data_IF_478974989445
#
_entry.id   IF_478974989445
#
_cell.length_a   1.000
_cell.length_b   1.000
_cell.length_c   1.000
_cell.angle_alpha   90.00
_cell.angle_beta   90.00
_cell.angle_gamma   90.00
#
_symmetry.space_group_name_H-M   'P 1'
#
loop_
_entity.id
_entity.type
_entity.pdbx_description
1 polymer ?
#
# COMPACT_ATOMS: atom_id res chain seq x y z
N UNK A 1 -48.33 28.56 -8.95
CA UNK A 1 -46.78 27.33 -8.54
C UNK A 1 -45.82 28.01 -8.83
N UNK A 2 -44.42 28.05 -8.16
CA UNK A 2 -43.40 28.17 -8.41
C UNK A 2 -42.35 27.08 -8.95
N UNK A 3 -41.49 27.34 -10.09
CA UNK A 3 -40.66 26.42 -10.68
C UNK A 3 -39.53 26.87 -10.81
N UNK A 4 -38.61 25.78 -11.07
CA UNK A 4 -37.32 26.59 -11.06
C UNK A 4 -36.34 26.57 -9.66
N UNK A 5 -35.45 27.22 -9.89
CA UNK A 5 -34.52 27.44 -8.63
C UNK A 5 -34.90 28.30 -7.23
N UNK A 6 -35.34 27.90 -5.80
CA UNK A 6 -35.50 28.49 -5.19
C UNK A 6 -34.78 29.62 -4.81
N UNK A 7 -35.34 31.01 -3.73
CA UNK A 7 -34.29 32.18 -3.60
C UNK A 7 -33.90 31.55 -2.65
N UNK A 8 -32.50 31.34 -2.35
CA UNK A 8 -31.71 31.29 -0.89
C UNK A 8 -32.22 32.52 -0.26
N UNK A 9 -32.05 32.10 1.01
CA UNK A 9 -32.05 33.12 2.29
C UNK A 9 -31.46 32.78 3.53
N UNK A 10 -30.21 33.09 3.74
CA UNK A 10 -29.03 32.89 4.56
C UNK A 10 -30.04 33.04 6.35
N UNK A 11 -30.62 34.53 6.60
CA UNK A 11 -31.28 34.22 7.98
C UNK A 11 -32.31 33.24 8.15
N UNK A 12 -32.89 32.50 6.91
CA UNK A 12 -33.43 31.77 7.17
C UNK A 12 -33.38 30.46 7.59
N UNK A 13 -32.41 30.14 6.48
CA UNK A 13 -31.18 28.63 6.55
C UNK A 13 -30.36 28.62 7.89
N UNK A 14 -30.40 29.65 8.51
CA UNK A 14 -29.79 29.81 9.70
C UNK A 14 -30.55 29.47 11.28
N UNK A 15 -31.69 30.20 10.82
CA UNK A 15 -32.45 30.25 11.88
C UNK A 15 -33.52 28.82 12.00
N UNK A 16 -33.38 28.29 10.83
CA UNK A 16 -33.77 26.71 10.76
C UNK A 16 -32.92 25.47 11.42
N UNK A 17 -31.82 25.82 11.62
CA UNK A 17 -30.60 25.26 11.88
C UNK A 17 -30.47 25.36 13.44
N UNK A 18 -30.56 25.98 13.71
CA UNK A 18 -30.47 26.69 15.40
C UNK A 18 -31.58 26.98 15.94
N UNK A 19 -32.73 27.90 16.41
CA UNK A 19 -33.79 28.09 17.12
C UNK A 19 -34.81 27.18 16.79
N UNK A 20 -35.26 27.10 15.16
CA UNK A 20 -35.98 26.00 14.32
C UNK A 20 -35.80 24.81 14.95
N UNK A 21 -34.74 23.88 15.07
CA UNK A 21 -34.08 22.87 15.07
C UNK A 21 -34.60 22.23 16.75
N UNK A 22 -34.38 23.39 17.64
CA UNK A 22 -34.54 22.89 19.08
C UNK A 22 -36.01 23.18 19.27
N UNK A 23 -36.91 23.79 19.01
CA UNK A 23 -38.23 24.16 18.70
C UNK A 23 -39.03 22.85 18.52
N UNK A 24 -38.30 22.30 17.12
CA UNK A 24 -38.90 20.46 16.27
C UNK A 24 -38.76 20.04 17.37
N UNK A 25 -38.14 19.51 18.32
CA UNK A 25 -37.20 18.59 18.95
C UNK A 25 -38.37 18.86 20.52
N UNK A 26 -38.66 19.68 20.93
CA UNK A 26 -38.87 20.12 21.87
C UNK A 26 -40.69 19.75 21.40
N UNK A 27 -41.60 20.19 20.51
CA UNK A 27 -42.60 19.42 19.75
C UNK A 27 -42.77 17.97 19.63
N UNK A 28 -41.65 17.68 19.06
CA UNK A 28 -41.38 15.96 19.09
C UNK A 28 -41.75 15.13 20.33
N UNK A 29 -40.98 15.71 21.50
CA UNK A 29 -40.91 15.01 22.45
C UNK A 29 -42.34 15.21 23.52
N UNK A 30 -43.35 16.21 22.88
CA UNK A 30 -44.34 16.56 23.92
C UNK A 30 -45.53 15.77 22.93
N UNK A 31 -45.74 15.69 21.71
CA UNK A 31 -46.56 15.50 21.03
C UNK A 31 -46.07 13.76 20.29
N UNK A 32 -46.47 12.48 20.56
CA UNK A 32 -46.05 11.45 19.60
C UNK A 32 -45.94 11.42 18.39
N UNK A 33 -47.14 12.44 18.07
CA UNK A 33 -47.75 12.27 16.33
C UNK A 33 -47.21 13.24 15.80
N UNK A 34 -46.15 14.70 16.06
CA UNK A 34 -45.31 15.47 15.33
C UNK A 34 -44.54 15.08 14.70
N UNK A 35 -44.15 15.13 13.58
CA UNK A 35 -43.13 14.70 12.38
C UNK A 35 -43.55 13.40 11.97
N UNK A 36 -44.42 12.50 12.50
CA UNK A 36 -44.48 11.30 11.85
C UNK A 36 -44.77 11.35 10.11
N UNK A 37 -44.78 10.48 9.45
CA UNK A 37 -44.84 10.74 7.71
C UNK A 37 -46.09 10.13 8.15
N UNK A 38 -47.12 10.71 6.78
CA UNK A 38 -48.55 11.17 6.65
C UNK A 38 -49.35 12.11 7.37
N UNK A 39 -48.52 12.26 8.68
CA UNK A 39 -49.69 13.15 9.28
C UNK A 39 -49.77 14.96 8.60
N UNK A 40 -48.71 15.22 7.99
CA UNK A 40 -49.08 16.03 7.22
C UNK A 40 -50.36 16.10 6.10
N UNK A 41 -51.16 15.46 5.56
CA UNK A 41 -52.40 14.73 4.70
C UNK A 41 -53.73 14.63 5.64
N UNK A 42 -53.45 14.22 6.72
CA UNK A 42 -54.61 13.90 8.15
C UNK A 42 -55.11 15.18 8.75
N UNK A 43 -53.70 16.15 8.82
CA UNK A 43 -54.16 18.09 9.50
C UNK A 43 -53.94 19.29 8.52
N UNK A 44 -53.33 19.29 7.64
CA UNK A 44 -53.67 20.18 6.50
C UNK A 44 -53.35 19.15 4.86
N UNK A 45 -54.54 18.01 4.29
CA UNK A 45 -54.05 18.06 3.12
C UNK A 45 -54.08 18.88 1.87
N UNK A 46 -54.40 19.96 1.75
CA UNK A 46 -54.68 20.94 0.41
C UNK A 46 -52.65 21.88 0.82
N UNK A 47 -52.56 22.09 1.81
CA UNK A 47 -50.85 22.21 2.07
C UNK A 47 -49.96 20.83 1.99
N UNK A 48 -50.07 20.01 2.22
CA UNK A 48 -49.42 18.53 1.88
C UNK A 48 -48.94 18.40 0.56
N UNK A 49 -49.74 18.40 -0.56
CA UNK A 49 -50.30 18.53 -1.99
C UNK A 49 -49.39 19.47 -2.33
N UNK A 50 -49.72 20.88 -2.21
CA UNK A 50 -48.93 22.18 -2.50
C UNK A 50 -47.23 21.49 -2.13
N UNK A 51 -46.96 21.50 -0.87
CA UNK A 51 -45.69 21.27 -0.74
C UNK A 51 -44.89 19.93 -1.59
N UNK A 52 -45.82 18.79 -1.56
CA UNK A 52 -45.19 17.64 -2.26
C UNK A 52 -44.83 18.31 -3.57
N UNK A 53 -45.80 19.00 -4.24
CA UNK A 53 -45.45 19.38 -6.06
C UNK A 53 -44.49 20.58 -5.45
N UNK A 54 -44.65 21.77 -4.75
CA UNK A 54 -43.65 22.47 -4.75
C UNK A 54 -41.91 21.89 -4.47
N UNK A 55 -42.22 21.17 -3.73
CA UNK A 55 -40.51 20.06 -3.26
C UNK A 55 -39.85 19.63 -4.69
N UNK A 56 -40.91 18.96 -5.53
CA UNK A 56 -40.60 18.14 -7.34
C UNK A 56 -40.46 19.27 -8.04
N UNK A 57 -41.03 20.39 -8.33
CA UNK A 57 -40.74 21.08 -9.23
C UNK A 57 -39.83 22.11 -8.43
N UNK A 58 -39.24 22.28 -7.74
CA UNK A 58 -38.11 23.57 -7.28
C UNK A 58 -36.92 22.90 -6.66
N UNK A 59 -35.81 23.33 -7.60
CA UNK A 59 -34.48 23.12 -7.01
C UNK A 59 -33.70 24.15 -5.51
N UNK A 60 -33.62 23.93 -4.85
CA UNK A 60 -33.06 24.27 -3.84
C UNK A 60 -31.38 24.71 -3.73
N UNK A 61 -31.26 25.65 -3.98
CA UNK A 61 -29.55 25.65 -3.55
C UNK A 61 -29.36 26.23 -2.28
N UNK A 62 -28.15 25.02 -1.54
CA UNK A 62 -27.83 25.97 0.15
C UNK A 62 -26.37 27.02 -0.16
N UNK A 63 -26.74 27.93 0.24
CA UNK A 63 -25.87 29.03 0.11
C UNK A 63 -24.62 28.68 1.45
N UNK A 64 -24.88 27.88 2.20
CA UNK A 64 -23.87 27.45 3.17
C UNK A 64 -23.44 25.90 2.71
N UNK A 65 -23.40 25.25 1.31
CA UNK A 65 -22.58 24.26 1.22
C UNK A 65 -21.46 24.31 0.90
N UNK A 66 -21.25 25.49 0.15
CA UNK A 66 -19.56 26.02 -0.30
C UNK A 66 -18.70 26.21 0.54
N UNK A 67 -19.24 26.18 2.32
CA UNK A 67 -18.33 26.88 3.04
C UNK A 67 -17.44 25.48 3.93
N UNK A 68 -17.80 24.44 3.35
CA UNK A 68 -16.99 23.03 3.76
C UNK A 68 -15.81 22.75 3.14
N UNK A 69 -14.58 23.30 3.91
CA UNK A 69 -13.40 23.08 3.19
C UNK A 69 -13.33 21.27 2.90
N UNK A 70 -12.71 21.05 2.06
CA UNK A 70 -12.53 19.80 1.15
C UNK A 70 -11.45 18.96 2.94
N UNK A 71 -12.47 18.44 3.45
CA UNK A 71 -11.56 18.02 4.59
C UNK A 71 -12.04 15.72 4.20
N UNK A 72 -11.07 15.12 4.13
CA UNK A 72 -11.35 13.69 3.65
C UNK A 72 -12.44 12.80 3.89
N UNK A 73 -12.43 12.14 2.61
CA UNK A 73 -13.80 11.23 2.49
C UNK A 73 -13.86 10.27 3.50
N UNK A 74 -14.11 10.17 4.95
CA UNK A 74 -14.69 8.81 5.13
C UNK A 74 -15.78 8.48 5.06
N UNK A 75 -15.30 7.28 4.06
CA UNK A 75 -16.34 6.24 3.45
C UNK A 75 -17.10 5.81 4.92
N UNK A 76 -18.46 5.77 4.44
CA UNK A 76 -19.31 5.00 5.17
C UNK A 76 -19.56 3.64 5.37
N UNK A 77 -19.10 2.98 5.89
CA UNK A 77 -19.45 1.37 5.39
C UNK A 77 -20.68 1.21 5.81
N UNK A 78 -21.54 0.70 4.38
CA UNK A 78 -22.51 -0.05 4.74
C UNK A 78 -21.93 -1.33 4.26
N UNK A 79 -22.32 -1.94 5.12
CA UNK A 79 -22.56 -3.62 5.71
C UNK A 79 -22.87 -4.60 4.31
N UNK A 80 -21.26 -4.35 2.89
CA UNK A 80 -21.74 -5.45 1.73
C UNK A 80 -21.33 -6.77 2.54
N UNK A 81 -22.43 -7.93 1.40
CA UNK A 81 -22.07 -9.34 2.22
C UNK A 81 -21.00 -9.69 1.59
N UNK A 82 -20.00 -10.54 2.45
CA UNK A 82 -18.65 -10.31 2.38
C UNK A 82 -17.64 -11.19 0.89
N UNK A 83 -18.79 -12.09 0.05
CA UNK A 83 -18.25 -13.02 -0.39
C UNK A 83 -18.77 -12.63 -2.27
N UNK A 84 -19.24 -11.70 -2.45
CA UNK A 84 -18.96 -11.54 -3.76
C UNK A 84 -17.95 -10.19 -3.84
N UNK A 85 -17.55 -10.70 -4.85
CA UNK A 85 -16.04 -10.25 -5.34
C UNK A 85 -16.27 -8.49 -6.43
N UNK A 86 -16.41 -7.77 -4.70
CA UNK A 86 -16.38 -6.47 -4.80
C UNK A 86 -14.88 -5.72 -4.25
N UNK A 87 -14.14 -6.38 -5.22
CA UNK A 87 -12.85 -5.60 -5.08
C UNK A 87 -12.16 -5.20 -6.07
N UNK A 88 -11.14 -4.87 -6.47
CA UNK A 88 -10.06 -4.76 -7.20
C UNK A 88 -10.36 -5.42 -8.51
N UNK A 89 -10.79 -4.84 -9.55
CA UNK A 89 -10.71 -6.27 -11.11
C UNK A 89 -10.03 -4.88 -12.18
N UNK A 90 -8.59 -5.80 -12.59
CA UNK A 90 -7.82 -5.03 -13.52
C UNK A 90 -8.87 -5.12 -15.17
N UNK A 91 -8.49 -4.82 -15.12
CA UNK A 91 -9.58 -4.60 -17.14
C UNK A 91 -8.36 -4.27 -17.97
N UNK A 92 -7.82 -5.06 -19.06
CA UNK A 92 -7.24 -4.16 -20.39
C UNK A 92 -7.63 -4.52 -21.57
N UNK A 93 -7.36 -3.26 -22.49
CA UNK A 93 -8.27 -3.41 -23.70
C UNK A 93 -7.01 -4.25 -25.04
N UNK A 94 -7.60 -5.60 -25.38
CA UNK A 94 -7.24 -6.54 -26.51
C UNK A 94 -7.81 -6.33 -27.73
N UNK A 95 -6.96 -5.57 -28.22
CA UNK A 95 -7.41 -5.48 -29.74
C UNK A 95 -7.28 -6.79 -30.79
N UNK A 96 -8.15 -7.30 -31.17
CA UNK A 96 -8.48 -8.58 -31.92
C UNK A 96 -8.87 -8.31 -33.50
N UNK A 97 -8.35 -9.07 -34.37
CA UNK A 97 -9.00 -9.04 -35.87
C UNK A 97 -9.71 -10.18 -35.74
N UNK A 98 -11.15 -9.83 -36.44
CA UNK A 98 -12.09 -10.82 -36.48
C UNK A 98 -12.55 -10.81 -38.25
N UNK A 99 -12.87 -11.91 -38.47
CA UNK A 99 -12.86 -11.77 -40.13
C UNK A 99 -14.77 -11.21 -40.16
N UNK A 100 -14.95 -10.39 -41.00
CA UNK A 100 -16.25 -10.00 -41.04
C UNK A 100 -16.99 -11.02 -41.70
N UNK A 101 -18.06 -11.29 -41.04
CA UNK A 101 -19.38 -12.38 -41.70
C UNK A 101 -20.41 -11.11 -42.01
N UNK A 102 -20.63 -10.83 -43.20
CA UNK A 102 -21.56 -10.14 -43.56
C UNK A 102 -22.51 -11.27 -44.08
N UNK A 103 -24.16 -10.59 -43.87
CA UNK A 103 -24.85 -11.74 -44.28
C UNK A 103 -25.12 -11.58 -45.69
N UNK A 104 -25.23 -11.05 -46.61
CA UNK A 104 -24.82 -10.10 -47.69
C UNK A 104 -23.75 -11.47 -48.33
N UNK A 105 -22.99 -11.02 -48.21
CA UNK A 105 -21.73 -12.04 -48.54
C UNK A 105 -22.12 -13.68 -48.54
N UNK A 106 -22.32 -14.35 -48.25
CA UNK A 106 -22.85 -15.65 -47.99
C UNK A 106 -23.29 -16.34 -49.62
N UNK A 107 -23.88 -15.31 -50.68
CA UNK A 107 -24.42 -15.34 -51.92
C UNK A 107 -22.97 -15.39 -53.05
N UNK A 108 -22.26 -14.12 -51.99
CA UNK A 108 -20.94 -13.94 -53.19
C UNK A 108 -20.07 -14.85 -52.95
N UNK A 109 -19.80 -15.40 -51.74
CA UNK A 109 -18.79 -16.13 -52.05
C UNK A 109 -19.09 -17.71 -52.47
N UNK A 110 -19.97 -17.82 -53.54
CA UNK A 110 -20.32 -18.95 -53.67
C UNK A 110 -19.25 -19.16 -54.81
N UNK A 111 -19.09 -17.17 -55.70
CA UNK A 111 -18.61 -16.53 -57.03
C UNK A 111 -17.47 -16.43 -56.86
N UNK A 112 -17.10 -16.17 -55.97
CA UNK A 112 -15.19 -15.31 -55.81
C UNK A 112 -14.73 -15.92 -55.05
N UNK A 113 -13.45 -16.32 -55.35
CA UNK A 113 -12.62 -17.16 -54.25
C UNK A 113 -12.12 -15.90 -53.29
N UNK A 114 -11.47 -16.43 -52.13
CA UNK A 114 -11.81 -15.25 -50.84
C UNK A 114 -10.40 -14.71 -51.22
N UNK A 115 -11.24 -13.83 -51.09
CA UNK A 115 -9.67 -12.01 -50.53
C UNK A 115 -9.54 -12.33 -49.30
N UNK A 116 -7.96 -12.42 -49.00
CA UNK A 116 -7.96 -12.98 -46.98
C UNK A 116 -7.77 -11.18 -46.54
N UNK A 117 -8.38 -10.05 -47.28
CA UNK A 117 -7.96 -8.60 -46.17
C UNK A 117 -9.18 -7.92 -46.06
N UNK A 118 -10.27 -8.96 -45.78
CA UNK A 118 -11.55 -8.03 -44.66
C UNK A 118 -11.54 -8.92 -43.25
N UNK A 119 -10.60 -8.42 -42.55
CA UNK A 119 -10.68 -7.77 -40.80
C UNK A 119 -11.07 -7.22 -40.37
N UNK A 120 -11.88 -6.93 -38.88
CA UNK A 120 -12.09 -5.77 -38.26
C UNK A 120 -11.21 -5.76 -37.15
N UNK A 121 -10.74 -4.70 -36.65
CA UNK A 121 -10.39 -4.99 -35.17
C UNK A 121 -11.89 -4.50 -34.48
N UNK A 122 -11.76 -5.29 -33.53
CA UNK A 122 -12.22 -5.19 -32.25
C UNK A 122 -11.31 -4.95 -30.67
N UNK A 123 -11.93 -3.79 -30.24
CA UNK A 123 -11.46 -4.00 -28.87
C UNK A 123 -12.49 -4.53 -27.62
N UNK A 124 -11.69 -5.60 -26.79
CA UNK A 124 -12.65 -5.93 -25.74
C UNK A 124 -11.47 -5.92 -24.45
N UNK A 125 -12.75 -5.54 -23.41
CA UNK A 125 -11.84 -5.71 -22.19
C UNK A 125 -12.12 -6.78 -21.62
N UNK A 126 -10.54 -7.40 -20.95
CA UNK A 126 -10.39 -8.32 -20.60
C UNK A 126 -10.18 -7.92 -19.27
N UNK A 127 -11.07 -8.89 -18.22
CA UNK A 127 -10.85 -8.80 -16.82
C UNK A 127 -9.48 -9.93 -16.45
N UNK A 128 -7.95 -9.26 -15.64
CA UNK A 128 -6.98 -9.78 -15.59
C UNK A 128 -6.75 -10.24 -14.09
N UNK A 129 -7.39 -9.39 -14.00
CA UNK A 129 -7.39 -9.86 -11.92
C UNK A 129 -8.68 -9.42 -11.40
N UNK A 130 -9.32 -10.11 -10.25
CA UNK A 130 -10.45 -10.12 -9.28
C UNK A 130 -9.88 -10.82 -7.94
N UNK A 131 -9.70 -9.71 -7.23
CA UNK A 131 -9.65 -10.04 -5.49
C UNK A 131 -11.43 -9.60 -5.12
N UNK A 132 -11.57 -10.41 -3.92
CA UNK A 132 -12.50 -9.46 -2.73
C UNK A 132 -11.47 -9.21 -1.77
N UNK A 133 -12.43 -8.16 -0.91
CA UNK A 133 -11.90 -7.07 -0.01
C UNK A 133 -11.34 -7.65 1.11
N UNK A 134 -11.42 -9.08 0.90
CA UNK A 134 -10.27 -9.37 2.36
C UNK A 134 -9.46 -10.04 2.02
N UNK A 135 -9.39 -10.47 0.57
CA UNK A 135 -8.00 -10.87 0.21
C UNK A 135 -6.63 -10.05 0.13
N UNK A 136 -7.80 -8.52 -0.55
CA UNK A 136 -6.69 -7.43 -0.87
C UNK A 136 -6.46 -6.66 0.62
N UNK A 137 -7.20 -7.14 1.49
CA UNK A 137 -6.64 -6.67 2.75
C UNK A 137 -5.12 -7.30 3.57
N UNK A 138 -5.49 -8.86 3.49
CA UNK A 138 -4.78 -9.35 3.94
C UNK A 138 -3.40 -9.22 2.61
N UNK A 139 -3.23 -9.23 1.74
CA UNK A 139 -2.14 -8.97 0.83
C UNK A 139 -1.57 -7.49 1.53
N UNK A 140 -2.71 -6.07 1.74
CA UNK A 140 -2.15 -5.11 1.77
C UNK A 140 -1.52 -5.18 3.16
N UNK A 141 -1.55 -6.19 4.50
CA UNK A 141 -1.45 -5.95 5.57
C UNK A 141 0.31 -6.97 5.65
N UNK A 142 0.31 -8.19 4.60
CA UNK A 142 1.81 -8.87 4.07
C UNK A 142 2.78 -7.52 3.37
N UNK A 143 2.57 -6.73 2.78
CA UNK A 143 2.99 -5.37 2.41
C UNK A 143 3.55 -4.43 3.60
N UNK A 144 2.63 -4.19 4.41
CA UNK A 144 2.87 -3.47 5.23
C UNK A 144 3.91 -4.09 6.52
N UNK A 145 3.70 -5.30 6.57
CA UNK A 145 4.69 -6.30 7.36
C UNK A 145 6.00 -6.69 6.86
N UNK A 146 5.98 -6.90 5.29
CA UNK A 146 7.11 -6.58 4.95
C UNK A 146 8.30 -5.31 4.85
N UNK A 147 7.36 -3.88 5.42
CA UNK A 147 7.95 -2.73 4.85
C UNK A 147 8.46 -2.48 6.34
N UNK A 148 7.78 -3.23 7.12
CA UNK A 148 8.12 -2.95 8.93
C UNK A 148 9.13 -3.65 9.11
N UNK A 149 8.93 -4.71 8.81
CA UNK A 149 10.28 -5.79 9.12
C UNK A 149 11.87 -5.35 8.47
N UNK A 150 11.25 -4.51 7.15
CA UNK A 150 12.62 -4.37 6.17
C UNK A 150 13.04 -2.55 7.04
N UNK A 151 12.25 -1.81 7.61
CA UNK A 151 12.93 -0.92 8.60
C UNK A 151 13.09 -0.80 9.69
N UNK A 152 12.44 -2.04 10.65
CA UNK A 152 13.19 -2.91 11.91
C UNK A 152 14.90 -3.02 11.69
N UNK A 153 14.85 -3.81 10.58
CA UNK A 153 16.39 -4.41 10.10
C UNK A 153 17.62 -3.26 9.94
N UNK A 154 16.77 -2.49 8.90
CA UNK A 154 17.60 -1.11 8.73
C UNK A 154 18.32 -0.35 10.22
N UNK A 155 17.43 -0.07 10.82
CA UNK A 155 18.14 0.59 12.33
C UNK A 155 18.62 -0.63 13.14
N UNK A 156 18.69 -1.89 13.04
CA UNK A 156 19.56 -2.78 13.46
C UNK A 156 20.59 -2.58 12.86
N UNK A 157 20.91 -2.50 11.79
CA UNK A 157 22.32 -2.48 11.25
C UNK A 157 23.46 -1.53 11.42
N UNK A 158 22.61 -0.11 11.71
CA UNK A 158 23.19 0.79 12.05
C UNK A 158 23.60 0.89 14.36
N UNK A 159 22.65 -0.21 15.03
CA UNK A 159 23.48 -0.12 16.32
C UNK A 159 24.43 -1.05 16.44
N UNK A 160 24.07 -2.26 15.43
CA UNK A 160 24.89 -3.56 15.95
C UNK A 160 25.88 -3.35 15.81
N UNK A 161 26.99 -3.99 16.69
CA UNK A 161 28.26 -4.49 16.75
C UNK A 161 28.47 -5.73 16.43
N UNK A 162 27.61 -6.77 16.45
CA UNK A 162 27.28 -8.23 16.64
C UNK A 162 27.32 -9.01 15.32
N UNK A 163 27.97 -9.88 15.00
CA UNK A 163 27.99 -10.68 13.62
C UNK A 163 26.71 -11.28 13.85
N UNK A 164 26.28 -12.36 14.60
CA UNK A 164 25.19 -12.76 14.78
C UNK A 164 23.76 -12.05 15.01
N UNK A 165 23.75 -11.23 14.96
CA UNK A 165 22.77 -9.49 14.77
C UNK A 165 22.72 -9.18 13.50
N UNK A 166 23.79 -8.84 13.30
CA UNK A 166 23.53 -8.08 11.68
C UNK A 166 23.82 -8.84 10.52
N UNK A 167 24.87 -9.70 10.35
CA UNK A 167 24.00 -10.73 9.42
C UNK A 167 22.30 -11.72 9.08
N UNK A 168 22.34 -11.71 10.33
CA UNK A 168 20.41 -12.52 10.05
C UNK A 168 19.55 -11.29 9.60
N UNK A 169 20.04 -9.98 10.05
CA UNK A 169 19.03 -9.03 9.71
C UNK A 169 19.27 -8.24 8.61
N UNK A 170 20.38 -8.29 7.75
CA UNK A 170 20.72 -7.72 6.66
C UNK A 170 20.16 -8.50 5.94
N UNK A 171 20.21 -10.24 5.54
CA UNK A 171 19.49 -11.36 5.07
C UNK A 171 17.58 -10.81 5.56
N UNK A 172 17.14 -10.51 6.21
CA UNK A 172 15.78 -10.28 6.67
C UNK A 172 15.33 -8.90 6.05
N UNK A 173 16.11 -7.58 5.80
CA UNK A 173 15.59 -6.82 5.11
C UNK A 173 15.90 -7.50 3.59
N UNK A 174 16.67 -7.73 2.93
CA UNK A 174 16.98 -7.98 1.58
C UNK A 174 15.95 -9.10 1.05
N UNK A 175 15.41 -10.24 2.12
CA UNK A 175 14.17 -11.13 1.56
C UNK A 175 12.90 -9.88 1.93
N UNK A 176 12.73 -9.50 2.88
CA UNK A 176 11.45 -8.34 3.13
C UNK A 176 11.20 -7.38 2.04
N UNK A 177 12.29 -7.21 1.28
CA UNK A 177 12.07 -5.92 -0.11
C UNK A 177 11.91 -6.96 -1.29
N UNK A 178 12.54 -8.25 -1.19
CA UNK A 178 12.49 -9.43 -2.68
C UNK A 178 10.64 -9.31 -2.22
N UNK A 179 10.25 -9.88 -1.32
CA UNK A 179 8.69 -10.31 -1.26
C UNK A 179 7.91 -9.03 -1.77
N UNK A 180 8.39 -7.87 -1.37
CA UNK A 180 7.43 -6.46 -1.22
C UNK A 180 7.68 -6.02 -2.72
N UNK A 181 8.47 -6.62 -3.53
CA UNK A 181 8.61 -6.52 -5.38
C UNK A 181 7.89 -7.80 -5.46
N UNK A 182 7.95 -8.99 -5.43
CA UNK A 182 7.29 -9.74 -6.08
C UNK A 182 5.42 -9.45 -5.87
N UNK A 183 4.97 -8.93 -4.79
CA UNK A 183 4.08 -8.54 -4.11
C UNK A 183 3.54 -7.49 -5.38
N UNK A 184 4.36 -6.20 -4.91
CA UNK A 184 3.96 -4.91 -6.23
C UNK A 184 3.91 -6.12 -7.73
N UNK A 185 4.50 -6.41 -7.85
CA UNK A 185 4.92 -6.87 -9.90
C UNK A 185 3.68 -7.83 -9.62
N UNK A 186 2.97 -8.72 -8.26
CA UNK A 186 1.78 -9.59 -8.45
C UNK A 186 0.62 -8.83 -8.48
N UNK A 187 0.43 -7.85 -7.80
CA UNK A 187 -0.98 -7.59 -7.43
C UNK A 187 -0.70 -5.87 -8.28
N UNK A 188 -1.21 -5.59 -9.03
CA UNK A 188 -1.01 -4.36 -9.48
C UNK A 188 -2.18 -2.98 -9.02
N UNK A 189 -2.82 -3.46 -7.84
CA UNK A 189 -3.68 -2.77 -7.10
C UNK A 189 -2.47 -2.04 -6.01
N UNK A 190 -1.53 -2.92 -5.84
CA UNK A 190 -0.49 -2.45 -4.95
C UNK A 190 0.27 -1.33 -5.15
N UNK A 191 0.13 0.13 -4.82
CA UNK A 191 0.81 1.62 -5.67
C UNK A 191 1.64 1.96 -4.30
N UNK A 192 2.63 1.94 -4.43
CA UNK A 192 3.59 2.72 -3.38
C UNK A 192 3.45 4.16 -3.46
N UNK A 193 2.77 4.41 -2.33
CA UNK A 193 3.48 6.11 -1.69
C UNK A 193 4.68 6.47 -1.84
N UNK A 194 5.58 7.55 -2.61
CA UNK A 194 6.88 7.47 -2.57
C UNK A 194 7.84 6.82 -3.80
N UNK A 195 9.06 6.51 -2.74
CA UNK A 195 9.92 5.94 -3.82
C UNK A 195 9.44 4.26 -4.11
N UNK A 196 10.05 4.19 -5.50
CA UNK A 196 9.36 2.83 -6.02
C UNK A 196 10.44 1.75 -5.26
N UNK A 197 9.39 0.68 -5.18
CA UNK A 197 9.84 -0.66 -4.60
C UNK A 197 11.13 -1.36 -4.89
N UNK A 198 10.97 -1.01 -6.32
CA UNK A 198 12.11 -1.71 -7.24
C UNK A 198 13.61 -0.99 -7.13
N UNK A 199 13.64 0.63 -7.51
CA UNK A 199 14.54 1.14 -6.80
C UNK A 199 15.37 1.15 -5.57
N UNK A 200 14.26 1.31 -4.46
CA UNK A 200 14.49 0.84 -3.38
C UNK A 200 15.44 -0.84 -2.98
N UNK A 201 14.90 -1.31 -3.86
CA UNK A 201 15.60 -2.69 -3.97
C UNK A 201 17.40 -2.45 -4.55
N UNK A 202 17.25 -1.88 -5.79
CA UNK A 202 18.39 -1.43 -6.28
C UNK A 202 19.22 -0.97 -5.50
N UNK A 203 18.92 0.13 -4.72
CA UNK A 203 19.46 0.97 -3.53
C UNK A 203 20.19 0.37 -2.81
N UNK A 204 19.82 -0.76 -2.22
CA UNK A 204 20.15 -1.89 -1.53
C UNK A 204 21.01 -2.44 -2.11
N UNK A 205 21.01 -3.38 -2.92
CA UNK A 205 21.75 -3.87 -3.32
C UNK A 205 23.88 -3.16 -3.73
N UNK A 206 23.28 -1.94 -4.00
CA UNK A 206 24.30 -0.80 -4.23
C UNK A 206 25.67 -0.76 -3.07
N UNK A 207 24.10 -0.33 -1.89
CA UNK A 207 24.85 0.52 -0.62
C UNK A 207 25.16 -1.22 0.19
N UNK A 208 24.87 -2.45 -0.24
CA UNK A 208 24.90 -3.72 0.42
C UNK A 208 26.48 -3.58 1.00
N UNK A 209 27.80 -3.53 -0.25
CA UNK A 209 29.28 -3.99 0.18
C UNK A 209 29.20 -2.69 1.18
N UNK A 210 29.28 -1.40 0.84
CA UNK A 210 29.50 -0.31 1.99
C UNK A 210 29.02 -1.02 3.45
N UNK A 211 27.69 -1.25 3.14
CA UNK A 211 26.91 -1.33 4.96
C UNK A 211 28.00 -2.50 5.24
N UNK A 212 28.14 -3.70 4.72
CA UNK A 212 29.17 -4.79 5.57
C UNK A 212 30.21 -4.38 5.60
N UNK A 213 31.22 -3.21 4.96
CA UNK A 213 32.36 -2.28 5.23
C UNK A 213 32.50 -1.76 6.21
N UNK A 214 31.34 -1.16 6.78
CA UNK A 214 30.95 -0.04 8.00
C UNK A 214 31.20 -1.00 8.95
N UNK A 215 30.38 -2.09 9.26
CA UNK A 215 30.05 -3.09 10.17
C UNK A 215 30.90 -3.94 10.23
N UNK A 216 32.48 -4.22 9.53
CA UNK A 216 33.13 -5.19 9.54
C UNK A 216 34.38 -4.16 10.42
N UNK A 217 34.75 -2.89 9.75
CA UNK A 217 35.29 -2.14 10.35
C UNK A 217 35.20 -1.60 11.94
N UNK A 218 33.89 -1.69 12.20
CA UNK A 218 33.21 -0.90 13.67
C UNK A 218 33.34 -2.21 14.93
N UNK A 219 32.81 -3.37 14.23
CA UNK A 219 32.94 -4.65 14.76
C UNK A 219 34.85 -5.08 15.00
N UNK A 220 35.55 -5.36 14.42
CA UNK A 220 36.85 -5.28 14.69
C UNK A 220 37.74 -3.83 15.77
N UNK A 221 37.29 -2.75 15.26
CA UNK A 221 37.71 -1.88 16.56
C UNK A 221 37.19 -2.09 17.55
N UNK A 222 36.00 -2.57 17.99
CA UNK A 222 35.71 -2.56 19.33
C UNK A 222 35.76 -4.06 19.50
N UNK A 223 36.36 -4.84 18.55
CA UNK A 223 37.15 -6.20 19.32
C UNK A 223 38.62 -6.22 20.00
N UNK A 224 39.32 -5.28 19.21
CA UNK A 224 40.36 -4.38 19.28
C UNK A 224 40.28 -3.86 20.87
N UNK A 225 39.76 -3.20 20.86
CA UNK A 225 39.10 -2.15 21.99
C UNK A 225 38.95 -3.50 23.29
N UNK A 226 38.53 -4.00 23.08
CA UNK A 226 37.69 -5.44 24.20
C UNK A 226 39.14 -5.57 24.77
N UNK A 227 39.75 -6.68 23.40
CA UNK A 227 40.78 -7.29 24.03
C UNK A 227 42.06 -6.34 24.54
N UNK A 228 42.42 -5.39 23.93
CA UNK A 228 43.35 -4.53 24.96
C UNK A 228 42.78 -4.10 26.09
N UNK A 229 41.59 -4.23 26.34
CA UNK A 229 41.20 -4.12 28.37
C UNK A 229 41.62 -5.27 28.88
N UNK A 230 41.67 -6.43 28.57
CA UNK A 230 42.86 -7.40 29.16
C UNK A 230 44.03 -7.62 29.70
N UNK A 231 44.21 -7.77 30.66
CA UNK A 231 45.16 -8.22 31.34
C UNK A 231 46.27 -8.78 30.87
N UNK A 232 46.08 -9.77 30.32
CA UNK A 232 47.06 -11.03 29.52
C UNK A 232 47.02 -11.42 28.36
N UNK A 233 48.40 -11.39 27.53
CA UNK A 233 48.13 -11.58 26.22
C UNK A 233 47.83 -12.80 25.66
N UNK A 234 47.75 -13.85 26.96
CA UNK A 234 46.88 -15.24 26.37
C UNK A 234 45.38 -14.13 26.21
N UNK A 235 44.90 -13.93 27.13
CA UNK A 235 43.19 -13.53 27.08
C UNK A 235 43.09 -12.70 25.94
N UNK A 236 43.80 -11.76 25.59
CA UNK A 236 43.89 -10.76 24.00
C UNK A 236 43.75 -11.20 23.23
N UNK A 237 44.88 -12.56 22.78
CA UNK A 237 44.67 -13.48 22.19
C UNK A 237 43.41 -14.45 21.89
N UNK A 238 42.71 -14.95 22.87
CA UNK A 238 41.63 -15.65 22.79
C UNK A 238 40.56 -15.21 22.67
N UNK A 239 40.53 -13.76 22.93
CA UNK A 239 39.54 -12.99 22.36
C UNK A 239 39.57 -12.50 21.22
N UNK A 240 40.49 -12.42 20.70
CA UNK A 240 40.45 -11.96 19.34
C UNK A 240 40.44 -13.28 17.96
N UNK A 241 41.30 -14.29 18.93
CA UNK A 241 40.76 -15.64 17.62
C UNK A 241 39.07 -15.80 17.83
N UNK A 242 38.49 -16.12 19.41
CA UNK A 242 36.80 -15.98 19.15
C UNK A 242 36.18 -15.37 18.08
N UNK A 243 36.46 -13.66 18.59
CA UNK A 243 35.93 -12.67 17.35
C UNK A 243 35.96 -13.10 16.12
N UNK A 244 37.21 -13.66 15.53
CA UNK A 244 37.57 -13.89 14.02
C UNK A 244 36.72 -15.63 14.18
N UNK A 245 36.55 -15.86 14.52
CA UNK A 245 35.82 -17.26 14.21
C UNK A 245 34.35 -17.27 14.23
N UNK A 246 33.80 -16.22 15.16
CA UNK A 246 32.47 -15.02 14.92
C UNK A 246 31.64 -15.34 13.71
N UNK A 247 32.82 -14.28 13.17
CA UNK A 247 33.13 -13.66 11.89
C UNK A 247 33.23 -14.74 10.69
N UNK A 248 33.51 -15.48 10.79
CA UNK A 248 34.39 -16.32 9.66
C UNK A 248 33.47 -17.42 9.36
N UNK A 249 32.65 -17.15 10.46
CA UNK A 249 31.20 -18.29 9.62
C UNK A 249 30.58 -17.56 8.66
N UNK A 250 30.42 -16.11 8.78
CA UNK A 250 29.53 -15.43 7.27
C UNK A 250 30.50 -15.55 6.37
N UNK A 251 31.83 -16.18 6.16
CA UNK A 251 32.55 -15.64 4.81
C UNK A 251 32.06 -16.01 3.66
N UNK A 252 31.99 -17.14 3.43
CA UNK A 252 30.63 -17.53 2.23
C UNK A 252 30.24 -16.38 1.92
N UNK A 253 29.54 -15.90 2.74
CA UNK A 253 28.42 -15.18 1.90
C UNK A 253 28.59 -13.26 1.47
N UNK A 254 30.43 -13.26 2.03
CA UNK A 254 31.01 -11.99 1.61
C UNK A 254 31.63 -11.77 0.41
N UNK A 255 31.39 -10.55 0.14
CA UNK A 255 32.70 -10.58 -1.31
C UNK A 255 33.57 -10.81 -1.30
N UNK A 256 34.97 -11.12 -1.98
CA UNK A 256 35.89 -11.89 -1.85
C UNK A 256 37.07 -10.77 -1.41
N UNK A 257 36.64 -9.51 -2.13
CA UNK A 257 37.94 -8.24 -1.46
C UNK A 257 37.64 -7.70 0.39
N UNK A 258 36.53 -7.95 0.49
CA UNK A 258 36.02 -8.06 1.98
C UNK A 258 36.40 -9.09 2.99
N UNK A 259 36.37 -10.11 2.65
CA UNK A 259 36.98 -11.30 2.78
C UNK A 259 38.39 -11.21 2.65
N UNK A 260 39.49 -10.48 1.70
CA UNK A 260 40.92 -10.33 2.06
C UNK A 260 41.29 -9.31 2.77
N UNK A 261 40.36 -8.03 2.91
CA UNK A 261 40.52 -7.07 3.83
C UNK A 261 40.49 -7.54 5.33
N UNK A 262 39.52 -8.57 5.69
CA UNK A 262 39.40 -8.83 7.00
C UNK A 262 40.45 -9.89 7.16
N UNK A 263 41.07 -10.98 6.63
CA UNK A 263 41.97 -11.67 6.54
C UNK A 263 43.17 -11.09 7.07
N UNK A 264 43.84 -10.15 6.03
CA UNK A 264 45.16 -8.89 5.90
C UNK A 264 45.15 -8.27 7.36
N UNK A 265 43.99 -7.70 8.09
CA UNK A 265 44.09 -7.24 9.33
C UNK A 265 44.28 -8.50 10.21
N UNK A 266 43.31 -9.57 10.28
CA UNK A 266 43.70 -10.25 11.07
C UNK A 266 45.34 -11.41 11.46
N UNK A 267 45.28 -11.67 10.29
CA UNK A 267 46.64 -11.81 10.54
C UNK A 267 48.04 -11.30 10.78
N UNK A 268 48.09 -9.72 10.43
CA UNK A 268 48.25 -8.89 11.03
C UNK A 268 48.29 -8.83 12.81
N UNK A 269 47.19 -9.00 13.26
CA UNK A 269 46.99 -9.34 14.57
C UNK A 269 47.46 -10.41 15.73
N UNK A 270 47.13 -11.55 14.93
CA UNK A 270 46.95 -12.70 15.46
C UNK A 270 48.51 -13.47 14.34
N UNK A 271 49.42 -14.50 14.95
CA UNK A 271 50.57 -15.16 14.42
C UNK A 271 49.70 -16.11 14.01
N UNK A 272 50.05 -16.43 12.47
CA UNK A 272 49.52 -17.98 11.32
C UNK A 272 48.97 -19.04 11.64
N UNK A 273 50.13 -19.26 12.83
CA UNK A 273 50.25 -20.80 13.77
C UNK A 273 48.87 -20.89 14.28
N UNK A 274 48.25 -19.67 14.84
CA UNK A 274 46.89 -19.74 15.72
C UNK A 274 45.77 -19.74 14.68
N UNK A 275 45.94 -19.77 13.72
CA UNK A 275 44.70 -19.09 12.37
C UNK A 275 44.53 -20.64 11.75
N UNK A 276 45.40 -21.80 11.90
CA UNK A 276 44.99 -22.68 11.28
C UNK A 276 45.22 -24.44 11.81
N UNK A 277 45.04 -23.89 13.73
CA UNK A 277 44.41 -24.56 14.16
C UNK A 277 42.59 -24.60 14.38
N UNK A 278 42.04 -24.79 13.43
CA UNK A 278 40.92 -26.09 13.54
C UNK A 278 40.06 -26.16 12.34
#
# INVERSE_FOLDING_TARGET
>A
MKFGVRKPSLKKTIKARTTGKIKRKVKSSVNPLYGKKGMGYVKNPKRAVYNKIYNKTTVGINPLSKLSTPSDTSTKTSSIKSEQAIGYTKKEKKQETVTVRNPVEKWIRRVIRKDSSDTKIITRTVITEQYTVKEMLAIQDEARSCLHNYNQSMRYLTDTNNADVFFPRLQEAEMSLSTLVSLTQNHSFLVAEGDDVIEAQNRLLEEKENIIKQFVHTHISESIKGANNLKTDRGRRNRLISNYNELSTYFSDLPRSTVEMINTIWNSLIPQEDLINR
#
